data_IF_070285102531
#
_entry.id   IF_070285102531
#
_cell.length_a   1.000
_cell.length_b   1.000
_cell.length_c   1.000
_cell.angle_alpha   90.00
_cell.angle_beta   90.00
_cell.angle_gamma   90.00
#
_symmetry.space_group_name_H-M   'P 1'
#
loop_
_entity.id
_entity.type
_entity.pdbx_description
1 polymer ?
#
# COMPACT_ATOMS: atom_id res chain seq x y z
N UNK A 1 3.76 -13.52 -3.18
CA UNK A 1 2.78 -12.26 -3.16
C UNK A 1 2.90 -12.05 -4.21
N UNK A 2 3.54 -12.68 -5.35
CA UNK A 2 3.50 -12.20 -6.88
C UNK A 2 2.36 -12.34 -7.79
N UNK A 3 1.37 -13.52 -7.65
CA UNK A 3 -0.02 -13.45 -8.26
C UNK A 3 -0.93 -12.55 -7.60
N UNK A 4 -0.68 -11.81 -6.54
CA UNK A 4 -2.16 -11.05 -6.32
C UNK A 4 -1.97 -9.68 -7.22
N UNK A 5 -0.88 -8.78 -7.30
CA UNK A 5 -0.80 -8.00 -8.05
C UNK A 5 -1.48 -8.30 -9.61
N UNK A 6 -0.94 -9.25 -9.97
CA UNK A 6 -1.20 -9.48 -11.53
C UNK A 6 -2.88 -9.91 -11.44
N UNK A 7 -3.96 -10.38 -10.09
CA UNK A 7 -5.17 -10.48 -10.03
C UNK A 7 -5.54 -9.24 -9.77
N UNK A 8 -5.34 -8.08 -9.17
CA UNK A 8 -6.17 -6.79 -8.88
C UNK A 8 -5.51 -6.09 -10.36
N UNK A 9 -4.44 -6.00 -11.18
CA UNK A 9 -4.18 -5.47 -12.34
C UNK A 9 -5.29 -5.92 -13.48
N UNK A 10 -5.74 -7.20 -13.24
CA UNK A 10 -6.47 -8.32 -13.65
C UNK A 10 -8.42 -7.71 -13.70
N UNK A 11 -8.30 -7.25 -12.68
CA UNK A 11 -9.51 -7.07 -12.16
C UNK A 11 -9.82 -5.74 -12.44
N UNK A 12 -8.79 -4.45 -12.08
CA UNK A 12 -9.09 -3.02 -12.47
C UNK A 12 -8.23 -2.86 -13.91
N UNK A 13 -8.58 -3.58 -14.92
CA UNK A 13 -8.69 -3.30 -16.13
C UNK A 13 -7.35 -2.92 -17.20
N UNK A 14 -5.90 -2.77 -16.60
CA UNK A 14 -4.82 -1.89 -17.58
C UNK A 14 -4.02 -3.32 -18.07
N UNK A 15 -4.20 -3.39 -19.10
CA UNK A 15 -3.00 -3.72 -19.80
C UNK A 15 -1.91 -2.44 -19.95
N UNK A 16 -0.84 -3.45 -20.27
CA UNK A 16 0.26 -2.52 -20.61
C UNK A 16 0.46 -2.34 -21.75
N UNK A 17 0.60 -1.24 -22.03
CA UNK A 17 1.30 -0.55 -24.04
C UNK A 17 2.36 -0.48 -23.87
N UNK A 18 3.20 -1.58 -24.55
CA UNK A 18 4.80 -1.25 -25.04
C UNK A 18 4.71 -0.06 -26.20
N UNK A 19 5.37 0.65 -25.58
CA UNK A 19 6.26 1.53 -26.95
C UNK A 19 7.45 2.09 -26.48
N UNK A 20 8.45 1.29 -27.03
CA UNK A 20 9.65 1.81 -27.25
C UNK A 20 9.65 3.44 -27.66
N UNK A 21 10.43 4.34 -27.10
CA UNK A 21 11.44 5.25 -28.01
C UNK A 21 12.32 5.57 -27.20
N UNK A 22 13.45 6.06 -27.62
CA UNK A 22 14.92 6.22 -27.13
C UNK A 22 15.20 7.43 -26.95
N UNK A 23 16.16 7.72 -26.08
CA UNK A 23 16.94 9.10 -25.08
C UNK A 23 18.17 9.13 -25.81
N UNK A 24 18.22 10.69 -25.98
CA UNK A 24 19.64 11.38 -26.58
C UNK A 24 19.77 12.32 -25.49
N UNK A 25 20.97 12.23 -24.66
CA UNK A 25 21.36 13.15 -23.39
C UNK A 25 21.98 14.64 -24.03
N UNK A 26 21.06 15.42 -23.50
CA UNK A 26 22.05 16.92 -22.86
C UNK A 26 20.80 17.99 -22.45
N UNK A 27 21.27 18.89 -21.63
CA UNK A 27 20.85 20.07 -21.06
C UNK A 27 19.70 20.38 -19.76
N UNK A 28 20.36 20.61 -18.78
CA UNK A 28 19.42 21.58 -17.92
C UNK A 28 18.17 20.88 -17.22
N UNK A 29 18.83 21.10 -15.49
CA UNK A 29 17.51 21.11 -14.97
C UNK A 29 17.25 22.34 -14.40
N UNK A 30 16.12 22.47 -14.69
CA UNK A 30 14.69 23.50 -14.27
C UNK A 30 13.47 22.70 -14.48
N UNK A 31 12.56 22.64 -13.34
CA UNK A 31 11.33 21.63 -12.43
C UNK A 31 10.46 21.79 -13.36
N UNK A 32 9.90 20.60 -13.76
CA UNK A 32 8.58 20.24 -14.92
C UNK A 32 7.35 20.12 -14.31
N UNK A 33 7.25 20.05 -12.75
CA UNK A 33 5.99 19.70 -12.17
C UNK A 33 4.65 20.32 -12.72
N UNK A 34 4.96 21.85 -12.71
CA UNK A 34 3.39 22.74 -12.95
C UNK A 34 3.39 22.72 -14.56
N UNK A 35 4.05 22.89 -15.29
CA UNK A 35 3.95 22.89 -16.97
C UNK A 35 3.24 21.45 -17.15
N UNK A 36 3.44 20.28 -16.81
CA UNK A 36 2.60 19.15 -16.47
C UNK A 36 1.33 19.45 -16.59
N UNK A 37 1.19 19.63 -15.10
CA UNK A 37 -0.33 19.60 -14.30
C UNK A 37 -1.21 21.04 -15.43
N UNK A 38 -0.50 21.82 -15.34
CA UNK A 38 -0.85 22.94 -16.78
C UNK A 38 -1.29 22.38 -17.92
N UNK A 39 -0.60 21.25 -18.75
CA UNK A 39 -1.17 20.68 -19.79
C UNK A 39 -2.40 19.51 -19.30
N UNK A 40 -2.32 19.02 -18.57
CA UNK A 40 -3.35 18.24 -18.23
C UNK A 40 -4.91 18.54 -17.75
N UNK A 41 -4.52 20.01 -16.81
CA UNK A 41 -5.63 20.96 -16.95
C UNK A 41 -6.47 21.52 -17.71
N UNK A 42 -5.74 21.77 -18.49
CA UNK A 42 -6.27 22.33 -20.10
C UNK A 42 -6.40 20.93 -21.09
N UNK A 43 -5.93 20.42 -21.21
CA UNK A 43 -6.56 19.17 -21.62
C UNK A 43 -8.11 18.51 -21.30
N UNK A 44 -8.09 18.55 -19.89
CA UNK A 44 -9.19 18.29 -19.24
C UNK A 44 -10.80 18.94 -19.55
N UNK A 45 -9.96 20.58 -19.06
CA UNK A 45 -11.23 21.46 -19.55
C UNK A 45 -11.51 21.47 -21.15
N UNK A 46 -10.40 21.41 -22.38
CA UNK A 46 -11.29 21.11 -23.57
C UNK A 46 -11.78 20.06 -23.79
N UNK A 47 -11.25 18.78 -22.96
CA UNK A 47 -12.47 17.54 -23.26
C UNK A 47 -14.14 17.83 -22.55
N UNK A 48 -14.12 18.67 -21.49
CA UNK A 48 -15.46 18.98 -20.71
C UNK A 48 -15.93 20.40 -21.80
N UNK A 49 -15.43 20.81 -22.38
CA UNK A 49 -15.81 22.17 -23.42
C UNK A 49 -16.67 21.28 -24.34
N UNK A 50 -15.94 20.38 -25.43
CA UNK A 50 -15.88 19.65 -26.56
C UNK A 50 -17.45 18.66 -26.25
N UNK A 51 -17.13 18.16 -24.76
CA UNK A 51 -18.68 17.09 -24.52
C UNK A 51 -19.61 17.85 -24.35
N UNK A 52 -19.45 19.45 -23.95
CA UNK A 52 -20.91 20.56 -23.64
C UNK A 52 -21.39 21.00 -25.04
N UNK A 53 -20.30 21.20 -26.07
CA UNK A 53 -20.25 21.86 -27.07
C UNK A 53 -21.21 20.95 -28.45
N UNK A 54 -21.35 19.54 -28.04
CA UNK A 54 -22.14 18.89 -29.43
C UNK A 54 -23.54 18.48 -29.02
N UNK A 55 -23.86 19.31 -29.69
CA UNK A 55 -25.57 19.33 -30.15
C UNK A 55 -26.25 18.80 -30.68
N UNK A 56 -25.74 17.25 -30.82
CA UNK A 56 -26.29 16.80 -31.64
C UNK A 56 -26.97 15.49 -30.63
N UNK A 57 -25.88 15.55 -29.22
CA UNK A 57 -26.70 14.57 -27.77
C UNK A 57 -27.90 15.11 -27.33
N UNK A 58 -28.62 16.10 -27.63
CA UNK A 58 -29.69 16.98 -26.77
C UNK A 58 -30.94 16.08 -27.02
N UNK A 59 -31.10 15.36 -28.16
CA UNK A 59 -31.81 14.04 -28.47
C UNK A 59 -32.18 12.84 -27.55
N UNK A 60 -31.05 12.32 -26.97
CA UNK A 60 -31.17 11.34 -26.59
C UNK A 60 -30.91 11.37 -25.02
N UNK A 61 -31.09 12.31 -24.54
CA UNK A 61 -30.60 12.67 -22.89
C UNK A 61 -32.12 12.66 -22.49
N UNK A 62 -32.91 13.22 -23.09
CA UNK A 62 -34.13 13.59 -22.84
C UNK A 62 -34.85 12.24 -22.33
N UNK A 63 -34.89 11.38 -23.08
CA UNK A 63 -35.42 9.82 -22.39
C UNK A 63 -34.96 9.27 -21.90
N UNK A 64 -33.31 9.49 -21.70
CA UNK A 64 -32.54 8.91 -20.12
C UNK A 64 -32.76 9.42 -19.08
N UNK A 65 -32.75 10.81 -19.18
CA UNK A 65 -32.84 11.63 -17.87
C UNK A 65 -34.53 11.50 -17.49
N UNK A 66 -35.53 11.51 -18.63
CA UNK A 66 -36.93 10.87 -17.95
C UNK A 66 -36.82 9.68 -17.58
N UNK A 67 -36.14 7.96 -17.86
CA UNK A 67 -36.59 7.29 -17.33
C UNK A 67 -35.88 7.26 -15.78
N UNK A 68 -34.41 7.77 -15.78
CA UNK A 68 -33.91 7.80 -14.67
C UNK A 68 -34.96 8.44 -13.30
N UNK A 69 -35.54 9.47 -14.13
CA UNK A 69 -36.41 10.23 -12.71
C UNK A 69 -37.32 9.57 -12.29
N UNK A 70 -37.83 8.85 -13.57
CA UNK A 70 -39.55 7.89 -12.84
C UNK A 70 -38.63 6.58 -12.10
N UNK A 71 -37.63 6.11 -12.23
CA UNK A 71 -36.67 5.33 -11.12
C UNK A 71 -36.63 5.98 -9.96
N UNK A 72 -35.75 7.25 -9.77
CA UNK A 72 -36.01 8.30 -8.73
C UNK A 72 -37.40 8.27 -8.03
N UNK A 73 -38.49 8.65 -8.87
CA UNK A 73 -39.55 8.82 -7.95
C UNK A 73 -40.11 7.24 -7.71
N UNK A 74 -40.36 6.78 -7.82
CA UNK A 74 -40.15 4.92 -7.18
C UNK A 74 -39.65 4.70 -6.31
N UNK A 75 -38.11 5.34 -6.14
CA UNK A 75 -37.47 5.03 -4.74
C UNK A 75 -37.65 5.63 -3.58
N UNK A 76 -38.03 7.26 -3.68
CA UNK A 76 -38.46 8.30 -3.21
C UNK A 76 -40.05 7.59 -2.31
N UNK A 77 -40.92 6.35 -3.04
CA UNK A 77 -41.89 5.95 -2.84
C UNK A 77 -42.04 5.08 -1.75
N UNK A 78 -40.68 4.47 -1.95
CA UNK A 78 -40.25 3.14 -0.62
C UNK A 78 -39.70 3.70 0.04
N UNK A 79 -38.72 4.94 0.08
CA UNK A 79 -38.66 6.08 1.47
C UNK A 79 -39.69 5.84 2.33
N UNK A 80 -40.52 6.77 1.84
CA UNK A 80 -41.85 7.38 2.82
C UNK A 80 -42.55 5.94 3.32
N UNK A 81 -43.04 4.93 2.34
CA UNK A 81 -43.19 3.60 2.98
C UNK A 81 -42.62 2.54 4.20
N UNK A 82 -41.27 3.08 4.38
CA UNK A 82 -40.16 2.75 5.34
C UNK A 82 -40.50 3.87 6.18
N UNK A 83 -40.49 4.64 6.16
CA UNK A 83 -40.72 5.77 7.38
C UNK A 83 -42.13 5.72 7.89
N UNK A 84 -43.02 5.59 6.89
CA UNK A 84 -44.39 4.97 7.82
C UNK A 84 -44.56 3.71 8.46
N UNK A 85 -43.91 2.90 8.09
CA UNK A 85 -43.64 1.65 9.01
C UNK A 85 -43.00 1.84 10.46
N UNK A 86 -41.63 2.77 10.33
CA UNK A 86 -41.17 3.03 11.54
C UNK A 86 -42.00 3.43 12.36
N UNK A 87 -42.50 4.60 12.20
CA UNK A 87 -43.23 5.58 12.81
C UNK A 87 -44.33 4.96 13.59
N UNK A 88 -45.08 3.92 12.59
CA UNK A 88 -45.95 3.06 13.03
C UNK A 88 -45.80 1.78 14.31
N UNK A 89 -44.11 1.04 14.19
CA UNK A 89 -43.16 0.37 15.15
C UNK A 89 -43.30 1.44 16.45
N UNK A 90 -42.88 2.70 16.24
CA UNK A 90 -42.48 3.31 17.44
C UNK A 90 -43.43 3.48 18.38
N UNK A 91 -45.05 3.72 18.32
CA UNK A 91 -45.88 3.93 19.33
C UNK A 91 -46.74 2.79 19.94
N UNK A 92 -45.69 1.43 20.17
CA UNK A 92 -46.02 0.03 20.75
C UNK A 92 -44.96 0.29 22.17
N UNK A 93 -44.23 1.09 22.44
CA UNK A 93 -43.14 0.81 23.56
C UNK A 93 -43.95 1.76 24.87
N UNK A 94 -44.24 0.96 25.89
CA UNK A 94 -45.02 1.76 27.17
C UNK A 94 -43.90 1.91 28.31
N UNK A 95 -43.83 3.33 28.90
CA UNK A 95 -43.00 4.30 29.90
C UNK A 95 -43.20 3.43 30.85
N UNK A 96 -42.11 2.37 31.34
CA UNK A 96 -42.31 2.26 32.61
C UNK A 96 -41.30 2.82 33.76
N UNK A 97 -41.83 3.23 34.68
CA UNK A 97 -41.35 3.93 35.91
C UNK A 97 -40.08 4.25 36.56
N UNK A 98 -39.40 4.93 37.21
CA UNK A 98 -38.30 4.72 38.32
C UNK A 98 -38.67 4.60 39.71
N UNK A 99 -37.23 3.42 39.92
CA UNK A 99 -37.23 4.02 41.84
C UNK A 99 -36.16 3.07 42.21
N UNK A 100 -35.38 2.95 42.78
CA UNK A 100 -34.74 2.46 43.76
C UNK A 100 -33.68 1.45 43.96
N UNK A 101 -32.13 1.87 44.14
CA UNK A 101 -31.41 1.22 45.06
C UNK A 101 -31.94 -0.41 45.56
N UNK A 102 -30.92 -1.40 45.11
CA UNK A 102 -30.43 -2.28 46.10
C UNK A 102 -28.42 -2.19 45.45
N UNK A 103 -27.51 -2.14 46.13
CA UNK A 103 -27.08 -3.13 47.14
C UNK A 103 -26.97 -4.46 47.25
N UNK A 104 -26.24 -5.02 46.30
CA UNK A 104 -25.31 -6.74 46.32
C UNK A 104 -24.18 -6.76 45.92
N UNK A 105 -23.27 -6.89 46.63
CA UNK A 105 -21.85 -7.83 45.94
C UNK A 105 -21.99 -8.45 44.36
N UNK A 106 -21.32 -8.42 43.47
CA UNK A 106 -21.16 -9.16 42.68
C UNK A 106 -19.58 -9.14 42.35
N UNK A 107 -18.22 -9.32 42.76
CA UNK A 107 -17.28 -9.47 42.35
C UNK A 107 -17.13 -10.90 41.49
N UNK A 108 -17.47 -10.17 40.06
CA UNK A 108 -16.88 -11.41 39.10
C UNK A 108 -15.30 -10.70 38.60
N UNK A 109 -14.51 -11.27 38.77
CA UNK A 109 -13.28 -11.39 37.85
C UNK A 109 -13.38 -10.49 36.26
N UNK A 110 -13.47 -9.64 36.18
CA UNK A 110 -12.79 -9.14 34.94
C UNK A 110 -11.93 -10.01 34.12
N UNK A 111 -12.33 -11.44 33.55
CA UNK A 111 -11.14 -11.75 33.08
C UNK A 111 -10.16 -10.88 32.64
N UNK A 112 -8.92 -10.87 32.89
CA UNK A 112 -7.89 -10.16 32.18
C UNK A 112 -7.87 -11.15 31.10
N UNK A 113 -7.57 -10.49 29.67
CA UNK A 113 -7.50 -10.68 28.44
C UNK A 113 -6.10 -11.59 28.82
N UNK A 114 -6.09 -12.49 28.49
CA UNK A 114 -5.35 -13.50 28.48
C UNK A 114 -3.89 -13.19 27.86
N UNK A 115 -2.82 -13.40 27.86
CA UNK A 115 -1.57 -13.09 27.25
C UNK A 115 -1.71 -14.33 26.43
N UNK A 116 -2.15 -14.13 25.05
CA UNK A 116 -2.18 -14.65 23.91
C UNK A 116 -1.08 -14.67 23.84
N UNK A 117 -0.37 -16.22 23.95
CA UNK A 117 1.38 -16.36 23.25
C UNK A 117 1.59 -16.13 22.27
N UNK A 118 3.11 -15.30 22.16
CA UNK A 118 3.12 -15.11 20.54
C UNK A 118 3.37 -16.41 19.82
N UNK A 119 3.27 -17.65 19.99
CA UNK A 119 2.93 -18.41 18.84
C UNK A 119 1.69 -18.67 18.37
N UNK A 120 0.50 -18.86 19.25
CA UNK A 120 -0.90 -18.94 19.18
C UNK A 120 -1.08 -17.57 17.81
N UNK A 121 -0.67 -16.19 17.94
CA UNK A 121 -0.62 -15.05 17.43
C UNK A 121 -0.34 -15.16 15.56
N UNK A 122 0.84 -16.42 15.93
CA UNK A 122 1.48 -16.42 14.43
C UNK A 122 0.37 -17.33 13.88
N UNK A 123 -0.09 -18.23 14.80
CA UNK A 123 -0.95 -19.49 13.92
C UNK A 123 -2.26 -18.76 13.17
N UNK A 124 -2.55 -17.72 13.64
CA UNK A 124 -4.18 -17.14 13.26
C UNK A 124 -3.69 -16.23 12.11
N UNK A 125 -2.61 -15.48 11.93
CA UNK A 125 -2.00 -14.93 10.78
C UNK A 125 -1.91 -15.84 9.66
N UNK A 126 -1.05 -16.71 9.83
CA UNK A 126 -0.64 -18.63 9.36
C UNK A 126 -2.40 -18.77 8.75
N UNK A 127 -3.23 -18.64 9.40
CA UNK A 127 -4.75 -19.75 8.85
C UNK A 127 -5.47 -18.46 7.96
N UNK A 128 -5.55 -17.04 8.40
CA UNK A 128 -5.71 -15.75 7.47
C UNK A 128 -5.39 -16.00 6.31
N UNK A 129 -3.99 -15.94 5.92
CA UNK A 129 -2.81 -16.35 4.79
C UNK A 129 -3.84 -17.36 4.11
N UNK A 130 -3.95 -18.38 4.59
CA UNK A 130 -4.54 -19.98 3.96
C UNK A 130 -5.91 -19.50 3.54
N UNK A 131 -6.77 -18.94 4.40
CA UNK A 131 -7.88 -18.69 3.90
C UNK A 131 -8.28 -17.86 2.74
N UNK A 132 -7.27 -16.75 2.50
CA UNK A 132 -6.68 -15.43 1.55
C UNK A 132 -6.35 -16.66 0.21
N UNK A 133 -5.40 -17.69 0.30
CA UNK A 133 -5.04 -18.68 -0.70
C UNK A 133 -5.91 -19.26 -1.56
N UNK A 134 -7.16 -19.56 -0.82
CA UNK A 134 -8.17 -20.52 -1.30
C UNK A 134 -8.80 -19.75 -2.80
N UNK A 135 -8.98 -20.74 -3.65
CA UNK A 135 -9.78 -20.17 -4.93
C UNK A 135 -11.63 -20.12 -4.05
N UNK A 136 -11.60 -19.30 -5.32
CA UNK A 136 -13.46 -18.94 -5.49
C UNK A 136 -13.74 -20.19 -5.15
N UNK A 137 -14.85 -20.10 -3.92
CA UNK A 137 -15.96 -21.13 -3.43
C UNK A 137 -17.02 -20.82 -3.90
N UNK A 138 -17.84 -21.95 -3.76
CA UNK A 138 -19.57 -21.74 -3.94
C UNK A 138 -20.09 -20.43 -3.10
N UNK A 139 -20.98 -19.77 -3.00
CA UNK A 139 -21.78 -19.08 -2.44
C UNK A 139 -21.25 -19.42 -0.74
N UNK A 140 -21.84 -20.88 -0.09
CA UNK A 140 -21.84 -20.90 1.07
C UNK A 140 -20.56 -21.25 1.51
N UNK A 141 -19.95 -21.63 0.57
CA UNK A 141 -17.98 -21.58 0.95
C UNK A 141 -17.96 -19.97 1.41
N UNK A 142 -18.41 -18.79 0.76
CA UNK A 142 -17.41 -17.78 0.82
C UNK A 142 -18.23 -17.27 2.58
N UNK A 143 -19.67 -17.34 2.58
CA UNK A 143 -19.76 -17.54 3.87
C UNK A 143 -19.38 -17.92 5.31
N UNK A 144 -18.83 -19.01 4.98
CA UNK A 144 -18.23 -19.42 6.16
C UNK A 144 -16.68 -19.08 6.01
N UNK A 145 -16.07 -18.93 4.94
CA UNK A 145 -15.02 -17.96 5.16
C UNK A 145 -15.06 -16.52 5.34
N UNK A 146 -16.23 -16.21 5.27
CA UNK A 146 -16.04 -14.37 5.90
C UNK A 146 -16.06 -15.09 7.48
N UNK A 147 -16.84 -15.86 7.44
CA UNK A 147 -16.96 -15.88 9.33
C UNK A 147 -16.06 -16.30 10.06
N UNK A 148 -15.03 -17.55 9.50
CA UNK A 148 -13.85 -17.72 9.50
C UNK A 148 -12.58 -16.40 10.12
N UNK A 149 -12.87 -15.78 8.93
CA UNK A 149 -12.10 -14.61 8.64
C UNK A 149 -12.15 -13.32 9.70
N UNK A 150 -13.59 -13.10 10.35
CA UNK A 150 -13.53 -12.48 11.17
C UNK A 150 -13.52 -13.03 12.47
N UNK A 151 -13.46 -14.26 12.68
CA UNK A 151 -13.22 -15.23 14.33
C UNK A 151 -11.85 -14.26 14.53
N UNK A 152 -10.75 -14.84 13.69
CA UNK A 152 -9.25 -15.12 13.29
C UNK A 152 -8.83 -13.22 13.24
N UNK A 153 -9.68 -12.13 12.95
CA UNK A 153 -8.84 -11.28 12.71
C UNK A 153 -8.94 -10.52 14.10
N UNK A 154 -8.74 -10.88 15.03
CA UNK A 154 -8.30 -9.99 15.37
C UNK A 154 -7.99 -9.06 16.14
N UNK A 155 -7.42 -7.78 17.23
CA UNK A 155 -6.91 -6.40 17.23
C UNK A 155 -5.56 -6.75 17.57
N UNK A 156 -5.26 -7.93 17.76
CA UNK A 156 -3.09 -8.46 17.37
C UNK A 156 -3.06 -7.82 15.86
N UNK A 157 -3.76 -9.55 15.21
CA UNK A 157 -3.85 -9.63 13.62
C UNK A 157 -4.16 -8.42 13.46
N UNK A 158 -5.09 -7.62 13.66
CA UNK A 158 -5.15 -6.50 12.89
C UNK A 158 -3.77 -5.53 12.26
N UNK A 159 -3.10 -5.39 13.91
CA UNK A 159 -2.15 -4.53 13.86
C UNK A 159 -0.69 -5.25 12.99
N UNK A 160 -0.56 -6.72 13.35
CA UNK A 160 0.12 -7.16 12.36
C UNK A 160 -0.04 -7.42 11.22
N UNK A 161 -0.89 -7.67 10.56
CA UNK A 161 -1.16 -7.93 9.43
C UNK A 161 -1.12 -6.15 8.62
N UNK A 162 -1.34 -5.31 9.19
CA UNK A 162 -1.15 -3.85 8.99
C UNK A 162 -0.13 -3.81 8.57
N UNK A 163 1.15 -4.30 9.68
CA UNK A 163 2.68 -4.09 9.63
C UNK A 163 3.84 -5.22 8.23
N UNK A 164 2.98 -6.12 8.41
CA UNK A 164 2.88 -6.99 7.23
C UNK A 164 2.42 -6.69 5.42
N UNK A 165 1.62 -5.33 5.77
CA UNK A 165 1.44 -5.21 4.50
C UNK A 165 1.91 -3.90 4.18
N UNK A 166 2.34 -3.16 5.36
CA UNK A 166 3.02 -1.75 5.01
C UNK A 166 4.39 -1.60 5.22
N UNK A 167 5.04 -2.57 5.63
CA UNK A 167 6.58 -2.77 5.78
C UNK A 167 6.92 -3.73 5.86
N UNK A 168 6.74 -4.99 4.76
CA UNK A 168 7.12 -6.20 4.34
C UNK A 168 8.60 -6.70 4.60
N UNK A 169 9.54 -4.94 4.47
CA UNK A 169 11.10 -4.97 4.59
C UNK A 169 11.61 -4.15 6.12
N UNK A 170 11.11 -3.81 6.74
CA UNK A 170 11.15 -3.08 8.11
C UNK A 170 10.63 -1.82 7.84
N UNK A 171 10.18 -0.82 8.55
CA UNK A 171 9.50 0.28 9.10
C UNK A 171 10.49 1.60 8.18
N UNK A 172 9.76 2.05 7.49
CA UNK A 172 10.15 3.46 6.59
C UNK A 172 9.45 4.14 6.84
N UNK A 173 10.15 5.80 6.85
CA UNK A 173 9.34 6.79 7.10
C UNK A 173 8.31 7.12 5.94
N UNK A 174 6.81 7.14 6.01
CA UNK A 174 6.01 7.65 4.81
C UNK A 174 6.19 8.58 4.23
N UNK A 175 6.93 9.69 5.10
CA UNK A 175 7.16 10.71 3.93
C UNK A 175 8.36 10.91 3.38
N UNK A 176 9.82 10.62 3.76
CA UNK A 176 10.96 10.62 3.31
C UNK A 176 11.25 9.56 2.65
N UNK A 177 10.72 8.10 3.05
CA UNK A 177 11.15 6.84 2.85
C UNK A 177 12.57 6.45 3.67
N UNK A 178 13.12 6.91 4.32
CA UNK A 178 14.01 6.87 5.21
C UNK A 178 14.07 5.58 6.16
N UNK A 179 14.55 4.56 6.42
CA UNK A 179 14.68 3.42 7.20
C UNK A 179 15.62 4.00 8.53
N UNK A 180 16.14 5.09 8.86
CA UNK A 180 16.58 5.55 9.89
C UNK A 180 15.22 6.04 10.73
N UNK A 181 14.51 4.93 11.14
CA UNK A 181 13.36 4.98 12.16
C UNK A 181 13.56 4.62 13.22
N UNK A 182 13.01 4.95 14.62
CA UNK A 182 13.06 4.64 16.06
C UNK A 182 12.04 5.01 16.30
N UNK A 183 11.48 3.23 17.09
CA UNK A 183 10.62 3.08 17.43
C UNK A 183 10.44 4.20 19.15
N UNK A 184 9.32 4.57 19.40
CA UNK A 184 9.12 5.29 20.49
C UNK A 184 7.62 4.22 21.47
N UNK A 185 7.87 5.21 22.83
CA UNK A 185 6.85 4.62 23.34
C UNK A 185 5.29 4.73 23.33
N UNK A 186 4.08 4.57 23.35
CA UNK A 186 3.12 4.83 22.91
C UNK A 186 2.32 6.15 24.11
N UNK A 187 2.40 7.45 23.52
CA UNK A 187 1.59 8.24 24.38
C UNK A 187 0.65 7.59 25.81
N UNK A 188 0.72 8.22 26.65
CA UNK A 188 -0.32 7.41 28.27
C UNK A 188 -1.18 7.63 27.78
N UNK A 189 -2.34 8.46 27.05
CA UNK A 189 -3.25 8.31 26.42
C UNK A 189 -3.99 7.29 25.79
N UNK A 190 -3.39 6.53 24.72
CA UNK A 190 -3.46 5.92 23.31
C UNK A 190 -3.99 4.52 24.23
N UNK A 191 -5.55 4.18 24.07
CA UNK A 191 -5.91 3.00 24.73
C UNK A 191 -6.12 1.65 23.66
N UNK A 192 -4.87 1.74 22.38
CA UNK A 192 -4.75 1.18 21.60
C UNK A 192 -3.29 0.62 21.05
N UNK A 193 -2.88 -0.59 20.62
CA UNK A 193 -1.69 -1.37 20.76
C UNK A 193 -0.80 -1.07 19.39
N UNK A 194 -1.04 0.64 18.84
CA UNK A 194 -0.33 1.11 18.17
C UNK A 194 1.16 1.39 18.14
N UNK A 195 2.01 1.38 17.46
CA UNK A 195 3.31 2.09 17.04
C UNK A 195 3.50 3.02 16.58
N UNK A 196 4.32 3.54 17.51
CA UNK A 196 4.83 4.96 17.33
C UNK A 196 6.03 5.12 16.74
N UNK A 197 6.66 5.94 15.70
CA UNK A 197 7.85 6.09 14.85
C UNK A 197 8.49 7.32 14.92
N UNK A 198 9.44 7.49 14.93
CA UNK A 198 10.01 8.89 14.58
C UNK A 198 11.23 8.66 13.54
N UNK A 199 11.15 9.10 12.23
CA UNK A 199 12.20 9.69 11.39
C UNK A 199 13.22 10.35 11.80
N UNK A 200 14.34 9.99 11.76
CA UNK A 200 15.47 10.65 12.19
C UNK A 200 16.10 11.62 11.06
N UNK A 201 15.73 10.98 9.66
CA UNK A 201 16.23 12.31 8.70
C UNK A 201 14.90 13.11 8.76
N UNK A 202 13.87 13.09 8.67
CA UNK A 202 12.93 14.10 9.14
C UNK A 202 12.96 15.29 10.27
N UNK A 203 14.01 14.66 11.79
CA UNK A 203 13.78 15.05 12.52
C UNK A 203 15.20 16.09 12.52
N UNK A 204 16.02 15.55 11.52
CA UNK A 204 17.46 16.79 10.99
C UNK A 204 17.33 17.76 10.02
N UNK A 205 15.81 17.25 9.37
CA UNK A 205 15.79 18.23 8.37
C UNK A 205 14.43 19.28 9.05
N UNK A 206 14.14 19.59 10.12
CA UNK A 206 13.12 20.13 10.76
C UNK A 206 11.57 19.66 9.94
N UNK A 207 11.21 18.82 9.65
CA UNK A 207 10.42 18.44 9.67
C UNK A 207 9.36 17.85 10.53
N UNK A 208 7.85 17.17 10.37
CA UNK A 208 7.63 16.68 11.12
C UNK A 208 8.26 15.09 10.99
N UNK A 209 8.61 14.11 12.34
CA UNK A 209 9.39 13.34 12.44
C UNK A 209 8.54 12.01 12.75
N UNK A 210 7.68 12.33 13.15
CA UNK A 210 6.76 11.41 14.10
C UNK A 210 5.80 11.28 13.23
N UNK A 211 5.36 9.58 13.39
CA UNK A 211 4.35 8.84 12.13
C UNK A 211 3.76 7.60 13.39
N UNK A 212 2.73 6.82 12.80
CA UNK A 212 2.33 5.60 13.79
C UNK A 212 2.10 4.59 12.96
N UNK A 213 1.43 3.60 13.26
CA UNK A 213 0.81 2.11 12.16
C UNK A 213 0.37 3.01 10.95
N UNK A 214 -0.41 4.05 11.41
CA UNK A 214 -2.21 4.27 10.95
C UNK A 214 -1.58 5.72 9.75
N UNK A 215 -0.36 6.14 10.14
CA UNK A 215 -0.15 7.47 9.25
C UNK A 215 -0.32 7.28 8.03
N UNK A 216 -1.17 8.16 7.15
CA UNK A 216 -1.50 8.10 6.11
C UNK A 216 -2.25 7.28 5.23
N UNK A 217 -2.99 6.30 6.45
CA UNK A 217 -4.30 5.68 6.16
C UNK A 217 -5.48 6.14 5.83
N UNK A 218 -6.53 6.19 4.98
CA UNK A 218 -7.70 6.58 5.50
C UNK A 218 -8.89 6.48 6.53
N UNK A 219 -7.96 5.52 7.30
CA UNK A 219 -8.82 5.20 8.61
C UNK A 219 -8.12 5.65 9.70
N UNK A 220 -8.94 6.96 10.49
CA UNK A 220 -8.40 7.06 11.78
C UNK A 220 -9.00 7.06 13.39
N UNK A 221 -9.64 5.82 12.96
CA UNK A 221 -10.48 4.84 13.85
C UNK A 221 -9.85 3.21 13.93
N UNK A 222 -10.06 1.92 15.16
CA UNK A 222 -9.70 1.05 15.10
C UNK A 222 -10.81 0.37 14.33
N UNK A 223 -12.03 1.00 14.54
CA UNK A 223 -12.93 0.15 13.67
C UNK A 223 -12.99 -0.22 12.19
N UNK A 224 -12.71 1.59 11.89
CA UNK A 224 -12.24 1.76 10.66
C UNK A 224 -11.35 0.69 9.91
N UNK A 225 -10.22 0.55 10.98
CA UNK A 225 -8.86 0.08 10.51
C UNK A 225 -9.24 -1.79 10.24
N UNK A 226 -10.40 -2.29 11.32
CA UNK A 226 -11.02 -3.58 11.14
C UNK A 226 -11.50 -3.54 9.74
N UNK A 227 -12.68 -2.47 9.29
CA UNK A 227 -13.10 -3.03 8.24
C UNK A 227 -12.46 -2.86 6.81
N UNK A 228 -11.17 -2.01 7.09
CA UNK A 228 -10.29 -2.31 6.29
C UNK A 228 -9.25 -3.64 5.75
N UNK A 229 -9.12 -3.93 6.89
CA UNK A 229 -8.39 -5.66 7.10
C UNK A 229 -9.51 -6.61 6.62
N UNK A 230 -10.58 -6.26 7.23
CA UNK A 230 -11.60 -7.58 6.41
C UNK A 230 -11.79 -7.61 5.17
N UNK A 231 -11.73 -6.28 4.71
CA UNK A 231 -11.96 -5.25 3.16
C UNK A 231 -10.99 -6.49 2.48
N UNK A 232 -9.43 -6.39 2.96
CA UNK A 232 -8.28 -6.64 2.09
C UNK A 232 -8.39 -8.34 2.44
N UNK A 233 -9.00 -8.97 3.33
CA UNK A 233 -8.84 -10.45 3.39
C UNK A 233 -9.90 -10.42 2.33
N UNK A 234 -11.33 -10.03 1.77
CA UNK A 234 -11.86 -10.42 1.36
C UNK A 234 -11.60 -10.37 -0.37
N UNK A 235 -10.84 -9.02 -0.54
CA UNK A 235 -10.18 -9.00 -1.75
C UNK A 235 -9.68 -10.39 -2.56
N UNK A 236 -10.38 -10.41 -3.63
CA UNK A 236 -9.59 -11.46 -4.58
C UNK A 236 -10.31 -12.51 -4.48
N UNK A 237 -11.31 -12.75 -3.60
CA UNK A 237 -12.54 -13.83 -3.58
C UNK A 237 -13.20 -13.70 -3.12
N UNK A 238 -14.08 -12.51 -3.08
CA UNK A 238 -15.49 -11.74 -2.84
C UNK A 238 -15.52 -10.96 -4.25
N UNK A 239 -16.76 -10.38 -4.93
CA UNK A 239 -16.85 -9.45 -5.70
C UNK A 239 -17.21 -8.03 -4.83
N UNK A 240 -16.64 -6.85 -5.38
CA UNK A 240 -16.82 -5.63 -4.77
C UNK A 240 -18.24 -5.41 -3.79
N UNK A 241 -19.57 -6.22 -4.82
CA UNK A 241 -20.61 -5.97 -4.30
C UNK A 241 -20.94 -6.70 -3.26
N UNK A 242 -20.50 -7.57 -2.76
CA UNK A 242 -20.57 -8.83 -1.95
C UNK A 242 -19.39 -7.62 -0.66
N UNK A 243 -18.69 -7.89 -0.93
CA UNK A 243 -17.95 -7.08 0.46
C UNK A 243 -18.98 -5.98 0.94
N UNK A 244 -18.79 -5.01 -0.14
CA UNK A 244 -19.85 -3.60 0.91
C UNK A 244 -20.85 -4.04 1.59
N UNK A 245 -21.83 -4.92 0.65
CA UNK A 245 -22.73 -5.95 1.79
C UNK A 245 -21.98 -6.74 2.76
N UNK A 246 -21.11 -7.35 3.02
CA UNK A 246 -20.84 -8.09 4.16
C UNK A 246 -19.78 -7.08 5.09
N UNK A 247 -19.63 -6.24 4.84
CA UNK A 247 -19.13 -5.12 5.63
C UNK A 247 -20.18 -3.90 6.02
N UNK A 248 -21.03 -3.42 5.39
CA UNK A 248 -22.11 -2.56 5.58
C UNK A 248 -21.64 -1.32 5.05
N UNK A 249 -20.86 -1.29 4.02
CA UNK A 249 -20.14 0.34 3.27
C UNK A 249 -21.08 0.05 1.83
N UNK A 250 -20.05 1.53 0.94
CA UNK A 250 -20.41 1.58 -0.09
C UNK A 250 -19.55 0.96 -0.87
N UNK A 251 -19.56 0.68 -1.92
CA UNK A 251 -18.51 -0.31 -3.37
C UNK A 251 -17.62 0.71 -3.11
N UNK A 252 -18.15 2.25 -3.28
CA UNK A 252 -17.45 3.05 -3.69
C UNK A 252 -15.78 2.85 -2.28
N UNK A 253 -16.14 3.26 -1.40
CA UNK A 253 -15.35 2.85 -0.05
C UNK A 253 -14.43 1.88 -0.59
N UNK A 254 -15.11 0.48 -0.37
CA UNK A 254 -14.42 -0.96 -1.24
C UNK A 254 -13.84 -0.90 -2.25
N UNK A 255 -13.79 0.22 -2.91
CA UNK A 255 -12.95 0.11 -4.11
C UNK A 255 -11.45 1.18 -4.06
N UNK A 256 -12.14 2.45 -3.37
CA UNK A 256 -11.25 2.92 -2.14
C UNK A 256 -10.10 2.33 -1.70
N UNK A 257 -10.86 1.68 -0.83
CA UNK A 257 -9.68 0.54 -0.22
C UNK A 257 -8.49 -0.12 -0.64
N UNK A 258 -9.21 -0.61 -1.92
CA UNK A 258 -8.46 -2.00 -2.78
C UNK A 258 -7.63 -1.11 -3.59
N UNK A 259 -7.87 0.30 -3.76
CA UNK A 259 -6.62 0.99 -4.69
C UNK A 259 -5.81 1.53 -4.08
N UNK A 260 -5.88 1.77 -2.64
CA UNK A 260 -5.24 2.82 -1.57
C UNK A 260 -4.54 1.26 -1.20
N UNK A 261 -4.91 0.20 -0.64
CA UNK A 261 -4.21 -1.48 -0.87
C UNK A 261 -3.70 -1.48 -1.69
N UNK A 262 -3.26 -1.37 -3.33
CA UNK A 262 -2.49 -1.56 -3.96
C UNK A 262 -1.13 -0.44 -4.07
N UNK A 263 -1.49 0.87 -3.72
CA UNK A 263 -0.41 1.81 -3.57
C UNK A 263 0.39 1.65 -2.18
N UNK A 264 0.15 1.33 -1.13
CA UNK A 264 0.89 0.51 -0.16
C UNK A 264 1.68 -0.62 -0.58
N UNK A 265 1.47 -1.60 -1.25
CA UNK A 265 2.08 -2.49 -1.67
C UNK A 265 3.00 -2.60 -2.91
N UNK A 266 2.93 -1.37 -3.69
CA UNK A 266 3.77 -0.69 -4.33
C UNK A 266 4.78 -0.13 -4.15
N UNK A 267 4.79 0.93 -2.97
CA UNK A 267 5.60 1.57 -2.17
C UNK A 267 7.50 0.46 -1.94
N UNK A 268 6.09 -0.82 -1.58
CA UNK A 268 7.18 -1.76 -0.70
C UNK A 268 8.23 -2.48 -2.51
N UNK A 269 7.89 -2.58 -3.11
CA UNK A 269 7.86 -3.16 -4.21
C UNK A 269 9.10 -2.17 -5.56
N UNK A 270 8.89 -0.79 -5.37
CA UNK A 270 9.38 0.18 -5.89
C UNK A 270 10.69 0.47 -5.01
N UNK A 271 10.79 0.18 -3.73
CA UNK A 271 12.08 0.17 -2.80
C UNK A 271 12.80 -1.18 -3.34
N UNK A 272 12.43 -2.23 -3.65
CA UNK A 272 13.07 -3.46 -4.14
C UNK A 272 13.92 -3.25 -5.36
N UNK A 273 13.03 -2.63 -6.34
CA UNK A 273 13.51 -2.27 -7.81
C UNK A 273 15.21 -1.29 -7.27
N UNK A 274 14.62 -0.39 -6.76
CA UNK A 274 15.40 0.83 -6.65
C UNK A 274 17.11 -0.05 -6.00
N UNK A 275 16.82 -0.73 -4.35
CA UNK A 275 18.39 -1.44 -4.01
C UNK A 275 18.66 -2.68 -5.06
N UNK A 276 17.86 -3.41 -5.87
CA UNK A 276 18.31 -4.04 -6.60
C UNK A 276 19.40 -3.44 -7.60
N UNK A 277 18.74 -2.26 -8.06
CA UNK A 277 19.26 -1.54 -9.11
C UNK A 277 20.83 -0.77 -8.63
N UNK A 278 20.67 -0.22 -7.62
CA UNK A 278 22.23 0.23 -6.96
C UNK A 278 23.07 -0.98 -6.43
N UNK A 279 22.89 -2.01 -5.76
CA UNK A 279 23.72 -3.26 -5.39
C UNK A 279 24.00 -4.12 -7.18
N UNK A 280 23.57 -3.61 -8.16
CA UNK A 280 23.89 -4.08 -9.27
C UNK A 280 25.15 -2.84 -9.98
N UNK A 281 25.02 -1.77 -9.65
CA UNK A 281 25.73 -0.75 -9.95
C UNK A 281 26.99 -0.49 -8.91
N UNK A 282 26.59 -0.96 -7.84
CA UNK A 282 28.00 -0.97 -6.84
C UNK A 282 28.78 -2.59 -7.61
N UNK A 283 28.04 -3.55 -7.66
CA UNK A 283 29.07 -5.04 -8.03
C UNK A 283 29.89 -4.28 -9.66
N UNK A 284 29.26 -3.24 -10.46
CA UNK A 284 29.85 -3.15 -11.25
C UNK A 284 31.15 -2.40 -11.45
N UNK A 285 31.03 -1.10 -10.32
CA UNK A 285 31.78 -0.10 -9.63
C UNK A 285 33.19 -1.21 -9.18
N UNK A 286 32.58 -2.51 -8.64
CA UNK A 286 33.76 -2.81 -8.11
C UNK A 286 34.59 -3.91 -9.01
N UNK A 287 33.99 -4.60 -10.03
CA UNK A 287 33.95 -4.94 -11.32
C UNK A 287 35.28 -4.18 -11.99
N UNK A 288 34.73 -3.11 -12.16
CA UNK A 288 35.28 -1.86 -13.20
C UNK A 288 36.81 -1.45 -12.27
N UNK A 289 36.54 -1.46 -11.06
CA UNK A 289 37.52 -1.09 -10.01
C UNK A 289 38.72 -2.15 -10.27
N UNK A 290 38.37 -3.68 -10.33
CA UNK A 290 38.97 -4.85 -10.15
C UNK A 290 40.40 -4.86 -11.14
N UNK A 291 39.15 -4.47 -12.58
CA UNK A 291 40.21 -4.42 -13.70
C UNK A 291 41.32 -3.59 -13.82
N UNK A 292 40.94 -2.16 -13.34
CA UNK A 292 41.92 -1.21 -13.30
C UNK A 292 42.97 -1.29 -12.84
N UNK A 293 43.10 -1.96 -11.70
CA UNK A 293 43.86 -2.54 -10.57
C UNK A 293 44.87 -3.73 -11.49
N UNK A 294 44.64 -4.35 -11.99
CA UNK A 294 44.73 -5.43 -12.57
C UNK A 294 46.16 -5.03 -13.96
N UNK A 295 44.98 -3.96 -14.88
CA UNK A 295 45.88 -3.18 -15.83
C UNK A 295 46.89 -2.57 -15.11
N UNK A 296 46.46 -1.48 -13.52
CA UNK A 296 48.10 -1.25 -13.06
C UNK A 296 49.22 -2.10 -12.80
N UNK A 297 48.67 -3.44 -12.26
CA UNK A 297 49.48 -4.01 -12.23
C UNK A 297 50.35 -4.27 -12.90
N UNK A 298 49.59 -4.69 -14.13
CA UNK A 298 50.47 -5.29 -15.78
C UNK A 298 51.33 -4.29 -15.88
N UNK A 299 50.83 -2.34 -15.96
CA UNK A 299 52.12 -1.60 -17.01
C UNK A 299 53.03 -1.44 -15.77
N UNK A 300 52.63 -1.68 -14.62
CA UNK A 300 54.17 -1.58 -13.29
C UNK A 300 54.95 -2.31 -13.33
N UNK A 301 54.60 -3.95 -14.33
CA UNK A 301 55.17 -5.29 -14.34
C UNK A 301 56.50 -4.39 -15.45
N UNK A 302 55.41 -4.73 -15.99
CA UNK A 302 56.06 -4.09 -17.35
C UNK A 302 57.42 -2.98 -17.61
N UNK A 303 57.13 -1.86 -16.56
CA UNK A 303 57.96 -0.77 -16.55
C UNK A 303 58.94 -1.12 -15.89
N UNK A 304 59.22 -2.09 -14.56
CA UNK A 304 59.92 -3.14 -13.98
C UNK A 304 60.64 -4.04 -14.76
N UNK A 305 60.61 -4.53 -15.77
CA UNK A 305 60.66 -5.41 -16.43
C UNK A 305 61.76 -4.44 -17.51
N UNK A 306 61.30 -3.27 -18.11
CA UNK A 306 61.88 -2.17 -19.38
C UNK A 306 63.47 -1.71 -18.23
N UNK A 307 62.87 -1.28 -16.94
CA UNK A 307 64.18 -0.64 -16.13
C UNK A 307 65.18 -1.70 -15.69
N UNK A 308 64.67 -3.17 -15.76
CA UNK A 308 66.07 -4.11 -15.22
C UNK A 308 66.85 -4.78 -16.47
N UNK A 309 66.00 -4.64 -18.09
CA UNK A 309 66.49 -4.73 -18.88
C UNK A 309 67.58 -4.36 -19.40
N UNK A 310 67.17 -2.50 -18.89
CA UNK A 310 68.08 -1.21 -19.02
C UNK A 310 69.32 -1.35 -18.73
N UNK A 311 69.67 -2.04 -17.15
CA UNK A 311 70.96 -1.92 -16.21
C UNK A 311 71.93 -3.46 -16.62
N UNK A 312 71.51 -4.24 -18.21
CA UNK A 312 72.30 -5.44 -18.31
C UNK A 312 73.42 -4.89 -18.57
N UNK A 313 75.19 -4.74 -17.81
CA UNK A 313 76.38 -4.35 -18.36
C UNK A 313 76.65 -4.77 -19.44
N UNK A 314 77.00 -3.90 -20.87
CA UNK A 314 77.75 -4.17 -21.96
C UNK A 314 78.29 -5.37 -22.03
N UNK A 315 77.98 -6.25 -22.77
CA UNK A 315 79.47 -7.54 -23.01
C UNK A 315 80.42 -6.31 -23.56
N UNK A 316 81.79 -6.59 -22.76
CA UNK A 316 82.73 -6.16 -23.27
C UNK A 316 83.19 -6.63 -24.61
N UNK A 317 83.52 -5.60 -25.29
CA UNK A 317 83.66 -5.76 -27.28
C UNK A 317 84.53 -6.96 -27.68
N UNK A 318 83.77 -7.45 -28.95
CA UNK A 318 84.30 -8.06 -29.26
C UNK A 318 85.49 -7.52 -30.19
N UNK A 319 86.71 -7.94 -29.91
CA UNK A 319 88.15 -7.58 -30.67
C UNK A 319 88.22 -7.45 -31.77
N UNK A 320 87.95 -6.60 -32.53
CA UNK A 320 87.79 -7.15 -34.41
C UNK A 320 89.37 -7.34 -34.26
N UNK A 321 89.36 -8.40 -35.01
CA UNK A 321 90.47 -9.21 -35.99
C UNK A 321 90.93 -8.41 -36.86
N UNK A 322 92.54 -7.73 -36.96
CA UNK A 322 92.87 -6.90 -37.66
C UNK A 322 93.28 -7.95 -39.24
#
# INVERSE_FOLDING_TARGET
MSNWVKRIASILGSKPTDSSVGFNPHADNSHPQSEIQSEINSSFAKLMHDVTSDERLQGNNSIILREANKEITKLKGFETKINTTISELTVELPQKESCKTNSMDENKPLMSEGDITMDEQDDNIKALQKLRSLPRGSETQVESRIAAIKNLLGEKEIFKTLQMIRWPKGIVCPRCQSSQVVRRDPPSDTPDKRHYYVCLTCKGDGGVSDFDDFTGLPVGTLQGLRQWMLCWYLIGFCSMSQIARVLGISVHEVTQIASFGSQITEIAHESDAKKKIEAKQKQEKDRKKSFLDKHQQIVEMQEDYTRSASKQPFKPGYKSKK
#
